data_IF_844173540793
#
_entry.id   IF_844173540793
#
_cell.length_a   1.000
_cell.length_b   1.000
_cell.length_c   1.000
_cell.angle_alpha   90.00
_cell.angle_beta   90.00
_cell.angle_gamma   90.00
#
_symmetry.space_group_name_H-M   'P 1'
#
loop_
_entity.id
_entity.type
_entity.pdbx_description
1 polymer ?
#
# COMPACT_ATOMS: atom_id res chain seq x y z
N UNK A 1 -15.85 -5.79 -11.86
CA UNK A 1 -16.71 -6.58 -11.05
C UNK A 1 -17.96 -6.31 -10.25
N UNK A 2 -18.83 -6.77 -9.86
CA UNK A 2 -19.88 -5.63 -9.21
C UNK A 2 -19.60 -5.87 -7.45
N UNK A 3 -18.94 -6.86 -7.06
CA UNK A 3 -18.77 -6.57 -5.66
C UNK A 3 -17.55 -6.03 -5.60
N UNK A 4 -16.35 -5.50 -6.38
CA UNK A 4 -15.80 -4.72 -5.80
C UNK A 4 -15.80 -3.16 -4.59
N UNK A 5 -16.66 -2.22 -5.31
CA UNK A 5 -16.73 -1.31 -4.77
C UNK A 5 -17.85 -1.56 -3.58
N UNK A 6 -18.31 -2.47 -3.03
CA UNK A 6 -19.01 -2.96 -2.10
C UNK A 6 -17.78 -3.45 -0.82
N UNK A 7 -17.07 -4.36 -1.39
CA UNK A 7 -15.37 -4.37 -0.56
C UNK A 7 -14.85 -3.67 -0.62
N UNK A 8 -14.67 -2.72 -1.43
CA UNK A 8 -13.80 -1.37 -1.30
C UNK A 8 -14.85 -0.40 -0.10
N UNK A 9 -15.59 0.04 0.02
CA UNK A 9 -16.74 0.45 0.93
C UNK A 9 -16.33 -0.10 2.45
N UNK A 10 -16.06 -1.68 2.55
CA UNK A 10 -15.91 -2.12 3.88
C UNK A 10 -14.17 -1.69 4.34
N UNK A 11 -13.30 -0.92 3.49
CA UNK A 11 -12.27 -0.32 4.07
C UNK A 11 -12.18 0.72 5.11
N UNK A 12 -13.46 1.13 5.07
CA UNK A 12 -13.85 2.50 6.27
C UNK A 12 -14.72 1.67 6.96
N UNK A 13 -14.91 0.14 7.52
CA UNK A 13 -15.21 0.03 8.62
C UNK A 13 -14.34 0.14 9.79
N UNK A 14 -15.49 0.32 11.05
CA UNK A 14 -15.20 0.90 12.26
C UNK A 14 -14.11 -0.72 13.20
N UNK A 15 -14.99 -1.79 12.42
CA UNK A 15 -14.24 -3.09 13.02
C UNK A 15 -12.96 -3.61 12.24
N UNK A 16 -11.96 -3.39 12.73
CA UNK A 16 -10.50 -3.71 11.98
C UNK A 16 -10.50 -4.90 11.68
N UNK A 17 -10.78 -6.07 12.04
CA UNK A 17 -10.92 -7.34 11.23
C UNK A 17 -11.97 -7.14 9.78
N UNK A 18 -12.53 -6.99 9.77
CA UNK A 18 -13.54 -6.09 8.63
C UNK A 18 -12.84 -5.57 7.70
N UNK A 19 -11.90 -4.37 8.07
CA UNK A 19 -11.12 -3.26 7.37
C UNK A 19 -10.21 -4.42 6.61
N UNK A 20 -9.46 -5.66 7.59
CA UNK A 20 -8.04 -6.13 7.05
C UNK A 20 -8.55 -7.43 6.08
N UNK A 21 -10.03 -8.07 6.16
CA UNK A 21 -10.45 -9.05 5.11
C UNK A 21 -10.99 -8.19 4.11
N UNK A 22 -11.21 -7.28 3.82
CA UNK A 22 -11.54 -6.12 2.55
C UNK A 22 -10.29 -5.80 2.29
N UNK A 23 -9.38 -5.16 2.35
CA UNK A 23 -8.03 -5.43 2.03
C UNK A 23 -7.53 -6.11 1.18
N UNK A 24 -7.62 -7.55 2.20
CA UNK A 24 -6.84 -8.75 2.03
C UNK A 24 -7.87 -9.14 0.53
N UNK A 25 -9.28 -9.10 0.25
CA UNK A 25 -10.02 -9.34 -0.61
C UNK A 25 -9.78 -8.56 -1.64
N UNK A 26 -9.69 -7.46 -1.63
CA UNK A 26 -9.11 -6.77 -2.89
C UNK A 26 -7.82 -7.05 -3.47
N UNK A 27 -6.87 -6.87 -2.16
CA UNK A 27 -5.50 -8.00 -2.82
C UNK A 27 -5.36 -9.06 -4.12
N UNK A 28 -6.38 -10.05 -3.75
CA UNK A 28 -6.90 -11.16 -4.37
C UNK A 28 -7.33 -10.69 -5.58
N UNK A 29 -8.03 -9.74 -5.65
CA UNK A 29 -8.83 -9.13 -7.31
C UNK A 29 -7.64 -8.32 -8.11
N UNK A 30 -6.71 -8.32 -7.46
CA UNK A 30 -5.36 -7.46 -8.27
C UNK A 30 -5.78 -6.23 -9.26
N UNK A 31 -6.14 -6.30 -10.57
CA UNK A 31 -6.11 -5.14 -10.87
C UNK A 31 -7.45 -4.96 -10.81
N UNK A 32 -8.22 -5.36 -10.90
CA UNK A 32 -10.11 -5.10 -10.16
C UNK A 32 -9.99 -3.76 -9.08
N UNK A 33 -9.24 -4.21 -8.51
CA UNK A 33 -9.15 -2.88 -7.50
C UNK A 33 -8.71 -1.47 -7.77
N UNK A 34 -8.02 -1.32 -8.94
CA UNK A 34 -7.20 -0.54 -9.27
C UNK A 34 -8.17 1.09 -9.36
N UNK A 35 -9.79 1.07 -9.27
CA UNK A 35 -10.62 1.94 -9.65
C UNK A 35 -10.74 2.67 -7.65
N UNK A 36 -10.26 1.54 -7.19
CA UNK A 36 -10.36 2.09 -5.76
C UNK A 36 -8.90 2.40 -4.99
N UNK A 37 -7.79 2.20 -5.85
CA UNK A 37 -6.71 2.86 -5.49
C UNK A 37 -6.11 3.75 -4.29
N UNK A 38 -7.40 5.21 -4.37
CA UNK A 38 -6.89 5.95 -3.25
C UNK A 38 -7.84 5.53 -2.25
N UNK A 39 -8.77 5.29 -1.80
CA UNK A 39 -9.25 4.27 -0.47
C UNK A 39 -8.40 3.23 -0.05
N UNK A 40 -7.55 2.17 -0.28
CA UNK A 40 -6.69 1.47 -0.73
C UNK A 40 -5.43 2.33 -0.04
N UNK A 41 -4.87 3.52 -0.62
CA UNK A 41 -3.88 3.88 -0.23
C UNK A 41 -4.31 5.07 1.02
N UNK A 42 -5.40 5.26 1.60
CA UNK A 42 -5.83 5.68 3.00
C UNK A 42 -5.73 4.61 4.19
N UNK A 43 -5.62 3.52 3.56
CA UNK A 43 -4.84 2.29 4.74
C UNK A 43 -4.10 2.52 4.92
N UNK A 44 -3.12 3.18 4.44
CA UNK A 44 -1.44 3.00 4.87
C UNK A 44 -1.41 3.93 5.83
N UNK A 45 -2.31 4.68 6.65
CA UNK A 45 -1.90 5.57 7.69
C UNK A 45 -2.90 4.82 8.87
N UNK A 46 -3.52 3.34 8.89
CA UNK A 46 -4.14 2.91 9.34
C UNK A 46 -3.33 2.23 10.86
N UNK A 47 -4.30 2.22 12.06
CA UNK A 47 -3.58 2.04 12.94
C UNK A 47 -3.08 0.70 13.18
N UNK A 48 -3.70 0.27 12.62
CA UNK A 48 -3.59 -2.13 12.56
C UNK A 48 -1.99 -1.49 11.50
N UNK A 49 -0.97 -2.09 11.81
CA UNK A 49 0.16 -2.83 11.17
C UNK A 49 -0.12 -3.48 10.22
N UNK A 50 -1.11 -4.60 10.13
CA UNK A 50 -0.99 -5.94 9.05
C UNK A 50 -1.92 -4.93 8.11
N UNK A 51 -2.93 -4.00 8.40
CA UNK A 51 -3.37 -3.23 7.41
C UNK A 51 -2.73 -2.28 6.47
N UNK A 52 -1.56 -1.65 7.59
CA UNK A 52 -0.54 -0.81 6.49
C UNK A 52 0.01 -1.62 5.82
N UNK A 53 0.43 -2.75 5.88
CA UNK A 53 1.20 -3.90 5.34
C UNK A 53 0.45 -4.61 4.04
N UNK A 54 -0.90 -4.84 4.64
CA UNK A 54 -1.57 -5.42 3.45
C UNK A 54 -1.80 -4.48 2.11
N UNK A 55 -2.17 -3.28 3.02
CA UNK A 55 -2.40 -1.94 1.79
C UNK A 55 -1.48 -1.73 0.84
N UNK A 56 0.27 -1.89 1.50
CA UNK A 56 1.26 -1.39 0.85
C UNK A 56 1.38 -2.86 -0.02
N UNK A 57 1.37 -3.90 0.41
CA UNK A 57 1.22 -4.75 -0.82
C UNK A 57 0.46 -4.59 -1.85
N UNK A 58 -1.00 -4.55 -1.86
CA UNK A 58 -2.11 -4.43 -2.74
C UNK A 58 -1.50 -3.18 -3.11
N UNK A 59 -0.75 -1.99 -3.36
CA UNK A 59 -0.70 -0.96 -4.11
C UNK A 59 1.00 -1.19 -4.83
N UNK A 60 1.39 -2.22 -4.43
CA UNK A 60 2.25 -2.98 -5.13
C UNK A 60 1.98 -3.59 -6.30
N UNK A 61 1.24 -4.85 -6.17
CA UNK A 61 0.20 -5.35 -6.90
C UNK A 61 -0.58 -4.31 -8.23
N UNK A 62 -1.21 -3.54 -7.95
CA UNK A 62 -1.59 -2.16 -8.62
C UNK A 62 -0.63 -1.48 -9.67
N UNK A 63 0.48 -1.68 -9.45
CA UNK A 63 1.58 -1.30 -10.18
C UNK A 63 1.29 0.29 -10.79
N UNK A 64 1.48 0.76 -12.22
CA UNK A 64 1.15 1.51 -12.60
C UNK A 64 -0.02 3.01 -12.22
N UNK A 65 -1.11 2.05 -11.91
CA UNK A 65 -2.46 2.52 -10.84
C UNK A 65 -2.22 2.74 -9.55
N UNK A 66 -1.03 2.40 -8.91
CA UNK A 66 -0.63 3.09 -7.53
C UNK A 66 0.55 4.73 -7.75
N UNK A 67 0.82 4.61 -8.93
CA UNK A 67 1.56 5.67 -8.99
C UNK A 67 1.21 7.06 -8.84
N UNK A 68 -0.29 7.37 -8.59
CA UNK A 68 -0.74 8.70 -7.55
C UNK A 68 -0.51 8.79 -6.17
N UNK A 69 -0.21 7.66 -6.07
CA UNK A 69 -0.25 7.23 -4.27
C UNK A 69 1.44 6.93 -3.76
N UNK A 70 2.44 7.10 -4.75
CA UNK A 70 3.70 6.90 -4.61
C UNK A 70 4.25 8.00 -3.37
N UNK A 71 3.65 9.08 -3.52
CA UNK A 71 3.79 9.93 -2.19
C UNK A 71 4.06 9.09 -1.02
N UNK A 72 2.24 8.92 -0.61
CA UNK A 72 1.82 7.83 0.67
C UNK A 72 2.58 6.33 0.96
N UNK A 73 3.35 5.87 -0.50
CA UNK A 73 3.78 4.56 0.02
C UNK A 73 5.40 5.17 0.29
N UNK A 74 5.71 6.32 -0.18
CA UNK A 74 7.17 6.46 0.56
C UNK A 74 7.16 7.14 1.65
N UNK A 75 6.48 7.87 2.66
CA UNK A 75 6.10 7.97 3.82
C UNK A 75 6.63 6.82 4.94
N UNK A 76 5.67 5.45 4.04
CA UNK A 76 5.79 4.32 4.61
C UNK A 76 7.36 3.68 5.14
N UNK A 77 7.99 4.56 4.34
CA UNK A 77 9.39 3.83 3.86
C UNK A 77 10.08 4.11 5.77
N UNK A 78 9.57 5.01 6.14
CA UNK A 78 10.03 5.40 8.24
C UNK A 78 9.00 5.00 9.12
N UNK A 79 7.85 3.81 8.55
CA UNK A 79 7.23 3.06 9.07
C UNK A 79 7.69 2.26 10.48
N UNK A 80 6.83 2.41 11.53
CA UNK A 80 7.50 1.67 12.76
C UNK A 80 7.85 -0.07 12.18
N UNK A 81 7.38 -0.37 11.66
CA UNK A 81 7.05 -1.69 11.06
C UNK A 81 8.17 -2.16 10.11
N UNK A 82 9.47 -3.06 10.30
CA UNK A 82 10.25 -3.78 9.35
C UNK A 82 9.51 -4.18 7.64
N UNK A 83 8.69 -4.88 8.02
CA UNK A 83 8.06 -5.79 6.97
C UNK A 83 7.02 -4.31 6.13
N UNK A 84 6.42 -3.36 6.69
CA UNK A 84 5.93 -2.04 6.12
C UNK A 84 6.88 -1.58 5.39
N UNK A 85 8.22 -1.28 6.10
CA UNK A 85 9.36 -0.33 5.49
C UNK A 85 9.88 -1.52 4.22
N UNK A 86 10.07 -2.44 4.33
CA UNK A 86 10.74 -3.32 3.17
C UNK A 86 9.32 -3.23 2.16
N UNK A 87 8.33 -3.59 2.90
CA UNK A 87 6.78 -3.65 1.58
C UNK A 87 6.87 -2.43 0.73
N UNK A 88 7.16 -1.08 1.05
CA UNK A 88 7.22 0.12 1.08
C UNK A 88 8.18 0.26 -0.45
N UNK A 89 9.54 0.13 0.49
CA UNK A 89 10.16 0.12 -0.65
C UNK A 89 10.62 -1.35 -1.83
N UNK A 90 9.95 -2.28 -1.32
CA UNK A 90 9.54 -3.06 -3.17
C UNK A 90 8.38 -2.36 -3.96
N UNK A 91 7.20 -1.59 -3.29
CA UNK A 91 6.24 -1.11 -4.12
C UNK A 91 7.01 0.09 -5.17
N UNK A 92 7.68 1.10 -3.88
CA UNK A 92 8.30 2.07 -4.83
C UNK A 92 9.33 1.89 -5.84
N UNK A 93 10.06 0.72 -6.30
CA UNK A 93 10.86 0.46 -6.72
C UNK A 93 10.17 -0.26 -8.19
N UNK A 94 8.87 -0.80 -7.82
CA UNK A 94 7.60 -1.66 -8.76
C UNK A 94 7.52 -0.43 -9.84
N UNK A 95 7.27 0.75 -8.89
CA UNK A 95 6.79 1.86 -9.97
C UNK A 95 7.51 2.55 -10.35
N UNK A 96 8.92 2.72 -10.34
CA UNK A 96 9.94 2.90 -11.32
C UNK A 96 9.62 4.44 -11.21
N UNK A 97 9.88 4.89 -12.44
CA UNK A 97 9.78 6.17 -12.46
C UNK A 97 9.03 7.55 -12.11
N UNK A 98 8.09 6.63 -11.56
CA UNK A 98 6.88 7.20 -10.62
C UNK A 98 6.74 7.12 -9.34
N UNK A 99 8.60 6.48 -8.76
CA UNK A 99 8.89 6.62 -7.64
C UNK A 99 10.53 7.61 -7.52
N UNK A 100 10.55 8.38 -8.86
CA UNK A 100 11.91 9.12 -8.94
C UNK A 100 11.91 10.21 -7.94
N UNK A 101 10.64 11.18 -7.86
CA UNK A 101 10.70 12.15 -6.78
C UNK A 101 11.45 11.69 -5.39
N UNK A 102 11.02 10.21 -5.14
CA UNK A 102 11.41 9.63 -3.73
C UNK A 102 12.41 8.51 -3.73
N UNK A 103 13.36 8.52 -4.76
CA UNK A 103 14.49 7.76 -4.90
C UNK A 103 15.73 8.40 -3.88
N UNK A 104 15.84 9.58 -3.41
CA UNK A 104 16.51 9.73 -1.78
C UNK A 104 16.21 8.96 -0.84
N UNK A 105 14.75 8.66 -0.59
CA UNK A 105 14.11 7.78 0.52
C UNK A 105 14.50 6.52 0.18
N UNK A 106 14.23 6.03 -1.12
CA UNK A 106 14.54 4.39 -1.33
C UNK A 106 16.19 4.15 -1.01
N UNK A 107 17.03 4.77 -1.50
CA UNK A 107 17.97 4.94 -1.16
C UNK A 107 18.93 4.69 0.20
N UNK A 108 18.26 5.98 0.98
CA UNK A 108 18.60 5.79 2.40
C UNK A 108 18.01 4.55 3.27
N UNK A 109 16.96 4.42 2.67
CA UNK A 109 16.30 2.92 3.34
C UNK A 109 17.09 1.61 3.01
N UNK A 110 17.43 1.51 1.77
CA UNK A 110 18.52 0.27 0.96
C UNK A 110 20.12 0.49 1.97
N UNK A 111 20.54 1.72 2.19
CA UNK A 111 21.72 1.63 2.91
C UNK A 111 21.72 1.27 3.92
N UNK A 112 20.37 1.43 4.83
CA UNK A 112 20.19 1.55 5.63
C UNK A 112 19.43 -0.11 6.07
N UNK A 113 19.92 -1.10 5.40
CA UNK A 113 19.91 -2.69 5.72
C UNK A 113 20.13 -2.62 6.78
N UNK A 114 19.57 -2.22 8.18
CA UNK A 114 19.50 -3.32 9.76
C UNK A 114 20.52 -3.63 9.89
N UNK A 115 21.00 -2.95 10.99
CA UNK A 115 21.88 -2.94 11.75
C UNK A 115 21.24 -3.74 13.26
#
# INVERSE_FOLDING_TARGET
>A
APHVGAIAARLEDEDGDVRSAACFALGELGAHAAPHAGAIAARLEDEDTDLRRAACTLLCKLGAHAAPHAGAIAVRLEDEDSNVRGTACVALSELGAHAAPHAGAIAVRLEDEDS
#
